data_IF_212951432241
#
_entry.id   IF_212951432241
#
_cell.length_a   1.000
_cell.length_b   1.000
_cell.length_c   1.000
_cell.angle_alpha   90.00
_cell.angle_beta   90.00
_cell.angle_gamma   90.00
#
_symmetry.space_group_name_H-M   'P 1'
#
loop_
_entity.id
_entity.type
_entity.pdbx_description
1 polymer ?
#
# COMPACT_ATOMS: atom_id res chain seq x y z
N UNK A 1 7.47 11.63 19.25
CA UNK A 1 7.58 12.79 18.20
C UNK A 1 7.01 12.03 16.62
N UNK A 2 6.49 12.61 16.40
CA UNK A 2 6.09 12.63 14.43
C UNK A 2 7.47 12.86 13.42
N UNK A 3 7.57 11.15 13.37
CA UNK A 3 9.38 10.85 12.66
C UNK A 3 9.04 12.32 11.30
N UNK A 4 10.28 12.81 11.11
CA UNK A 4 10.62 13.51 9.63
C UNK A 4 10.14 12.12 8.36
N UNK A 5 9.50 13.28 7.16
CA UNK A 5 9.13 11.92 6.39
C UNK A 5 10.58 11.85 5.64
N UNK A 6 10.52 10.56 5.17
CA UNK A 6 11.72 9.98 4.26
C UNK A 6 11.85 10.77 3.27
N UNK A 7 13.62 11.08 3.46
CA UNK A 7 14.57 12.02 2.49
C UNK A 7 14.27 13.58 2.95
N UNK A 8 13.96 13.47 4.63
CA UNK A 8 13.59 14.98 5.24
C UNK A 8 12.26 15.94 4.79
N UNK A 9 10.91 15.68 3.75
CA UNK A 9 10.61 16.31 3.57
C UNK A 9 9.30 15.72 2.26
N UNK A 10 8.21 16.03 2.88
CA UNK A 10 7.17 15.62 1.93
C UNK A 10 7.34 16.72 0.52
N UNK A 11 7.17 15.84 -0.42
CA UNK A 11 7.04 16.34 -1.97
C UNK A 11 5.61 16.80 -1.79
N UNK A 12 5.29 17.65 -2.83
CA UNK A 12 3.53 18.06 -2.89
C UNK A 12 3.49 18.41 -4.24
N UNK A 13 3.09 17.60 -5.29
CA UNK A 13 2.87 18.18 -6.54
C UNK A 13 1.29 18.28 -7.24
N UNK A 14 0.90 18.87 -5.93
CA UNK A 14 -0.99 18.94 -6.27
C UNK A 14 -0.64 20.52 -6.53
N UNK A 15 -1.76 20.48 -7.96
CA UNK A 15 -1.90 22.15 -8.28
C UNK A 15 -3.08 22.92 -7.28
N UNK A 16 -2.85 24.00 -6.83
CA UNK A 16 -3.98 24.91 -6.49
C UNK A 16 -5.44 24.56 -7.50
N UNK A 17 -5.90 24.90 -7.05
CA UNK A 17 -7.27 25.33 -8.06
C UNK A 17 -7.25 25.86 -9.37
N UNK A 18 -6.91 27.47 -8.72
CA UNK A 18 -6.63 28.45 -9.83
C UNK A 18 -5.59 27.73 -11.09
N UNK A 19 -4.28 26.90 -10.31
CA UNK A 19 -3.73 26.57 -11.25
C UNK A 19 -4.50 25.60 -12.65
N UNK A 20 -5.35 25.19 -11.98
CA UNK A 20 -5.68 23.66 -12.14
C UNK A 20 -7.23 24.20 -13.45
N UNK A 21 -7.62 24.82 -13.33
CA UNK A 21 -8.19 25.97 -14.21
C UNK A 21 -7.84 26.37 -15.35
N UNK A 22 -6.56 26.94 -15.25
CA UNK A 22 -5.58 26.83 -16.36
C UNK A 22 -5.35 26.27 -17.35
N UNK A 23 -4.82 24.79 -16.11
CA UNK A 23 -4.40 23.64 -17.08
C UNK A 23 -5.55 23.13 -17.61
N UNK A 24 -6.51 22.89 -17.56
CA UNK A 24 -7.79 22.70 -17.62
C UNK A 24 -7.97 23.05 -19.30
N UNK A 25 -7.87 24.01 -19.53
CA UNK A 25 -7.76 25.20 -20.80
C UNK A 25 -7.14 24.31 -21.48
N UNK A 26 -5.66 23.90 -20.81
CA UNK A 26 -4.35 23.45 -22.03
C UNK A 26 -4.69 22.18 -22.06
N UNK A 27 -5.28 21.18 -21.70
CA UNK A 27 -5.66 19.94 -21.76
C UNK A 27 -6.29 19.19 -23.24
N UNK A 28 -6.84 20.08 -23.98
CA UNK A 28 -7.28 20.13 -25.06
C UNK A 28 -5.85 20.36 -26.28
N UNK A 29 -5.15 20.86 -25.94
CA UNK A 29 -3.82 20.59 -26.87
C UNK A 29 -2.91 19.40 -26.79
N UNK A 30 -2.79 18.46 -25.42
CA UNK A 30 -2.03 17.54 -24.61
C UNK A 30 -2.37 16.47 -25.32
N UNK A 31 -1.36 16.03 -25.69
CA UNK A 31 -1.77 14.03 -26.02
C UNK A 31 -2.32 14.04 -24.63
N UNK A 32 -2.70 12.85 -24.84
CA UNK A 32 -3.20 12.11 -23.59
C UNK A 32 -3.10 10.43 -23.65
N UNK A 33 -2.98 10.25 -22.38
CA UNK A 33 -2.71 8.90 -22.54
C UNK A 33 -2.79 8.18 -21.25
N UNK A 34 -3.63 7.19 -21.30
CA UNK A 34 -4.37 5.92 -20.20
C UNK A 34 -3.10 5.33 -19.59
N UNK A 35 -2.77 5.22 -18.74
CA UNK A 35 -1.81 4.34 -18.58
C UNK A 35 -2.31 3.05 -17.63
N UNK A 36 -1.70 2.10 -17.16
CA UNK A 36 -2.67 0.88 -16.27
C UNK A 36 -2.77 1.71 -15.01
N UNK A 37 -3.86 0.96 -14.55
CA UNK A 37 -4.26 1.77 -13.02
C UNK A 37 -3.45 1.90 -12.33
N UNK A 38 -2.39 0.57 -11.96
CA UNK A 38 -0.80 1.17 -11.23
C UNK A 38 -0.26 2.43 -11.44
N UNK A 39 0.07 2.66 -12.87
CA UNK A 39 0.30 4.30 -12.48
C UNK A 39 -0.08 5.20 -12.34
N UNK A 40 -1.54 5.13 -12.11
CA UNK A 40 -2.36 6.33 -11.71
C UNK A 40 -2.45 6.55 -10.28
N UNK A 41 -2.48 4.98 -9.78
CA UNK A 41 -2.47 5.18 -7.58
C UNK A 41 -1.03 6.07 -8.00
N UNK A 42 0.23 5.26 -8.46
CA UNK A 42 1.61 5.75 -8.65
C UNK A 42 1.66 7.25 -8.48
N UNK A 43 0.97 7.86 -9.60
CA UNK A 43 1.15 9.62 -10.15
C UNK A 43 0.54 10.12 -8.74
N UNK A 44 -0.51 9.85 -8.10
CA UNK A 44 -1.22 10.27 -6.97
C UNK A 44 -0.33 10.49 -5.82
N UNK A 45 0.09 8.97 -5.61
CA UNK A 45 1.29 9.21 -4.75
C UNK A 45 2.09 9.65 -4.18
N UNK A 46 2.81 10.26 -5.68
CA UNK A 46 3.89 10.82 -5.77
C UNK A 46 3.44 12.44 -5.98
N UNK A 47 2.60 12.51 -5.94
CA UNK A 47 1.55 13.95 -6.29
C UNK A 47 1.35 14.64 -4.85
N UNK A 48 0.53 13.38 -3.80
CA UNK A 48 0.20 13.71 -3.05
C UNK A 48 1.54 14.02 -1.55
N UNK A 49 2.59 13.28 -1.65
CA UNK A 49 3.84 12.99 -1.04
C UNK A 49 4.00 11.80 -0.31
N UNK A 50 2.93 10.82 -0.42
CA UNK A 50 3.42 9.36 -0.13
C UNK A 50 4.27 8.30 -0.34
N UNK A 51 4.87 8.92 -1.60
CA UNK A 51 6.17 8.67 -1.99
C UNK A 51 7.43 9.38 -2.17
N UNK A 52 7.25 10.20 -1.40
CA UNK A 52 8.42 11.30 -1.04
C UNK A 52 9.56 10.35 -0.79
N UNK A 53 10.80 10.67 -1.02
CA UNK A 53 11.23 12.06 -2.11
C UNK A 53 11.18 12.07 -3.41
N UNK A 54 10.59 10.99 -4.59
CA UNK A 54 10.37 10.94 -5.54
C UNK A 54 9.09 11.99 -5.93
N UNK A 55 9.50 12.60 -6.97
CA UNK A 55 9.02 13.84 -7.26
C UNK A 55 8.29 13.81 -9.08
N UNK A 56 8.24 12.40 -9.25
CA UNK A 56 8.24 11.71 -10.55
C UNK A 56 8.17 10.21 -10.45
N UNK A 57 8.25 9.74 -11.94
CA UNK A 57 8.25 8.21 -12.11
C UNK A 57 10.62 8.19 -12.36
N UNK A 58 10.69 7.06 -12.30
CA UNK A 58 11.91 7.07 -11.98
C UNK A 58 12.45 7.10 -13.43
N UNK A 59 13.68 7.21 -13.67
CA UNK A 59 14.37 7.04 -14.89
C UNK A 59 15.62 5.49 -14.60
N UNK A 60 16.01 5.45 -15.81
CA UNK A 60 16.90 3.80 -16.10
C UNK A 60 18.18 4.12 -14.62
N UNK A 61 18.93 5.15 -14.35
CA UNK A 61 19.74 5.08 -13.26
C UNK A 61 18.83 5.07 -12.07
N UNK A 62 18.12 5.79 -11.47
CA UNK A 62 17.34 5.54 -10.51
C UNK A 62 16.56 3.90 -10.21
N UNK A 63 15.60 2.96 -11.38
CA UNK A 63 15.36 2.02 -11.61
C UNK A 63 16.58 0.77 -11.01
N UNK A 64 17.54 1.21 -11.88
CA UNK A 64 19.44 0.13 -11.94
C UNK A 64 19.68 0.69 -10.06
N UNK A 65 19.67 1.45 -9.51
CA UNK A 65 20.64 1.44 -7.68
C UNK A 65 19.39 1.05 -7.33
N UNK A 66 18.08 1.35 -6.90
CA UNK A 66 16.56 0.28 -6.47
C UNK A 66 16.65 -1.08 -6.96
N UNK A 67 16.73 -1.65 -8.12
CA UNK A 67 17.08 -3.04 -8.15
C UNK A 67 18.10 -3.81 -7.85
N UNK A 68 19.59 -3.50 -7.93
CA UNK A 68 20.49 -3.88 -7.62
C UNK A 68 20.78 -3.62 -5.57
N UNK A 69 20.29 -2.21 -5.51
CA UNK A 69 21.28 -1.89 -3.62
C UNK A 69 19.71 -1.76 -2.78
N UNK A 70 18.30 -1.47 -3.43
CA UNK A 70 17.49 -1.20 -2.63
C UNK A 70 17.68 0.54 -1.74
N UNK A 71 17.91 1.03 -2.85
CA UNK A 71 18.43 2.62 -2.78
C UNK A 71 18.20 3.50 -3.98
N UNK A 72 18.14 4.55 -3.77
CA UNK A 72 18.12 5.86 -4.83
C UNK A 72 19.33 5.98 -5.18
N UNK A 73 19.93 6.80 -6.07
CA UNK A 73 21.17 7.31 -6.27
C UNK A 73 21.33 8.29 -5.60
N UNK A 74 20.81 9.05 -4.83
CA UNK A 74 21.28 9.37 -3.30
C UNK A 74 21.43 8.65 -1.99
N UNK A 75 21.48 7.12 -2.28
CA UNK A 75 21.70 6.54 -1.52
C UNK A 75 20.74 6.27 -0.40
N UNK A 76 19.29 7.14 -0.41
CA UNK A 76 18.34 7.00 0.42
C UNK A 76 17.83 4.98 0.31
N UNK A 77 17.30 4.68 1.20
CA UNK A 77 16.75 3.23 1.14
C UNK A 77 15.66 3.82 0.29
N UNK A 78 15.47 2.81 -0.36
CA UNK A 78 14.41 2.57 -1.53
C UNK A 78 14.15 1.09 -2.07
N UNK A 79 13.06 0.51 -2.01
CA UNK A 79 13.07 -0.60 -2.58
C UNK A 79 12.39 -1.36 -3.22
N UNK A 80 11.17 -0.40 -4.16
CA UNK A 80 10.67 -0.63 -5.01
C UNK A 80 10.34 0.25 -6.08
N UNK A 81 10.84 0.04 -7.14
CA UNK A 81 11.00 0.76 -8.51
C UNK A 81 9.51 1.19 -9.22
N UNK A 82 9.62 2.98 -9.02
CA UNK A 82 8.52 3.53 -9.35
C UNK A 82 8.39 4.06 -10.98
N UNK A 83 7.82 3.15 -11.94
CA UNK A 83 8.22 3.70 -12.95
C UNK A 83 7.24 3.65 -13.99
N UNK A 84 7.14 4.59 -15.14
CA UNK A 84 6.00 4.46 -16.46
C UNK A 84 5.62 3.80 -17.73
N UNK A 85 5.42 2.69 -17.38
CA UNK A 85 5.57 2.08 -18.62
C UNK A 85 4.20 2.49 -19.52
N UNK A 86 5.43 2.65 -20.94
CA UNK A 86 4.46 3.26 -21.55
C UNK A 86 2.98 2.32 -22.12
N UNK A 87 1.56 2.19 -22.41
CA UNK A 87 0.34 1.36 -22.81
C UNK A 87 0.42 1.10 -24.15
N UNK A 88 0.41 -0.14 -24.81
CA UNK A 88 0.07 -0.18 -25.69
C UNK A 88 -1.16 0.06 -26.52
N UNK A 89 -1.76 0.34 -27.50
CA UNK A 89 -2.81 0.85 -28.06
C UNK A 89 -3.19 2.18 -27.99
N UNK A 90 -4.93 2.46 -28.28
CA UNK A 90 -5.30 3.65 -28.79
C UNK A 90 -4.46 4.86 -27.60
N UNK A 91 -4.18 6.49 -28.58
CA UNK A 91 -3.40 6.61 -27.43
C UNK A 91 -1.90 6.49 -28.09
N UNK A 92 -1.29 5.52 -28.28
CA UNK A 92 0.18 5.22 -28.32
C UNK A 92 0.65 5.74 -29.53
N UNK A 93 -0.20 6.01 -30.62
CA UNK A 93 0.12 6.65 -31.93
C UNK A 93 0.69 8.29 -31.39
N UNK A 94 0.12 8.98 -30.19
CA UNK A 94 0.37 9.78 -30.33
C UNK A 94 1.60 10.53 -29.40
N UNK A 95 1.30 9.17 -28.70
CA UNK A 95 2.72 8.74 -27.10
C UNK A 95 3.88 8.87 -28.42
N UNK A 96 3.95 7.71 -29.68
CA UNK A 96 4.72 7.51 -29.69
C UNK A 96 6.02 8.99 -30.48
N UNK A 97 5.38 9.87 -30.97
CA UNK A 97 5.41 11.59 -31.65
C UNK A 97 5.83 12.00 -30.39
N UNK A 98 5.67 12.15 -28.91
CA UNK A 98 6.18 12.82 -27.82
C UNK A 98 7.91 12.91 -28.23
N UNK A 99 8.44 14.16 -27.27
CA UNK A 99 9.84 13.95 -27.11
C UNK A 99 10.21 14.48 -25.92
N UNK A 100 11.27 14.24 -25.28
CA UNK A 100 11.84 15.08 -23.92
C UNK A 100 11.55 15.99 -23.93
N UNK A 101 10.87 16.90 -23.19
CA UNK A 101 10.65 18.25 -22.71
C UNK A 101 8.94 18.43 -22.91
N UNK A 102 8.43 17.35 -23.59
CA UNK A 102 6.72 17.23 -23.89
C UNK A 102 6.46 16.97 -22.27
N UNK A 103 5.19 17.62 -22.34
CA UNK A 103 3.85 17.30 -21.38
C UNK A 103 3.23 16.08 -22.08
N UNK A 104 2.38 15.67 -20.99
CA UNK A 104 1.49 14.29 -21.41
C UNK A 104 0.14 14.69 -20.51
N UNK A 105 -1.12 14.18 -20.89
CA UNK A 105 -1.72 14.36 -19.55
C UNK A 105 -2.16 12.66 -19.62
N UNK A 106 -2.23 12.32 -18.53
CA UNK A 106 -2.60 10.61 -18.02
C UNK A 106 -4.06 11.03 -17.53
N UNK A 107 -4.54 10.09 -18.06
CA UNK A 107 -6.24 9.78 -18.05
C UNK A 107 -6.77 8.46 -17.39
N UNK A 108 -8.12 9.02 -16.62
CA UNK A 108 -8.93 7.82 -15.81
C UNK A 108 -9.49 7.30 -17.22
N UNK A 109 -9.68 5.92 -16.48
CA UNK A 109 -11.19 5.21 -17.77
C UNK A 109 -12.56 5.99 -17.90
N UNK A 110 -12.49 7.30 -17.12
CA UNK A 110 -13.50 8.14 -18.03
C UNK A 110 -12.82 8.93 -18.76
N UNK A 111 -11.79 9.08 -19.10
CA UNK A 111 -10.86 10.26 -19.83
C UNK A 111 -10.66 11.41 -19.06
N UNK A 112 -10.73 11.71 -17.77
CA UNK A 112 -10.22 12.90 -17.10
C UNK A 112 -8.78 12.43 -16.58
N UNK A 113 -8.27 13.95 -17.16
CA UNK A 113 -7.02 14.41 -16.50
C UNK A 113 -6.87 14.07 -15.11
N UNK A 114 -5.82 13.52 -14.81
CA UNK A 114 -5.44 13.19 -13.04
C UNK A 114 -4.23 14.00 -12.75
N UNK A 115 -2.96 13.07 -13.86
CA UNK A 115 -1.96 13.96 -13.50
C UNK A 115 -1.22 14.74 -14.80
N UNK A 116 -0.40 15.45 -14.97
CA UNK A 116 0.15 15.91 -16.52
C UNK A 116 1.46 15.25 -15.85
N UNK A 117 2.43 14.04 -16.65
CA UNK A 117 3.85 14.28 -16.99
C UNK A 117 4.91 14.81 -17.75
N UNK A 118 6.20 15.30 -17.33
CA UNK A 118 6.48 15.82 -18.00
C UNK A 118 7.79 14.89 -18.28
N UNK A 119 7.64 14.55 -19.49
CA UNK A 119 8.79 13.44 -20.18
C UNK A 119 10.06 14.18 -19.86
N UNK A 120 10.82 13.74 -19.49
CA UNK A 120 12.24 13.88 -19.69
C UNK A 120 13.27 12.96 -19.85
N UNK A 121 12.64 11.60 -20.03
CA UNK A 121 13.70 10.67 -20.82
C UNK A 121 12.69 9.58 -21.06
N UNK A 122 12.81 9.34 -22.47
CA UNK A 122 12.55 7.77 -23.25
C UNK A 122 13.39 6.47 -23.02
N UNK A 123 13.36 5.95 -22.80
CA UNK A 123 14.04 4.55 -22.49
C UNK A 123 13.01 3.15 -22.84
N UNK A 124 13.90 2.03 -22.76
CA UNK A 124 13.87 0.82 -23.20
C UNK A 124 13.62 0.09 -21.62
N UNK A 125 12.38 -0.25 -21.37
CA UNK A 125 12.20 -1.52 -19.62
C UNK A 125 12.48 -2.44 -20.06
N UNK A 126 13.77 -2.93 -19.05
CA UNK A 126 14.20 -4.60 -19.12
C UNK A 126 13.38 -5.26 -17.65
N UNK A 127 12.08 -5.63 -18.77
CA UNK A 127 10.89 -6.32 -17.58
C UNK A 127 11.69 -7.48 -16.84
N UNK A 128 12.34 -8.32 -17.41
CA UNK A 128 12.47 -8.96 -16.65
C UNK A 128 13.81 -8.86 -15.46
N UNK A 129 14.35 -8.05 -16.05
CA UNK A 129 15.28 -7.01 -14.81
C UNK A 129 14.54 -6.65 -13.81
N UNK A 130 13.48 -6.24 -14.42
CA UNK A 130 13.01 -5.43 -12.89
C UNK A 130 11.49 -6.90 -12.30
N UNK A 131 11.61 -7.57 -12.72
CA UNK A 131 10.77 -8.56 -12.12
C UNK A 131 12.00 -9.75 -11.21
N UNK A 132 12.99 -9.90 -11.67
CA UNK A 132 14.13 -10.48 -11.08
C UNK A 132 14.31 -9.44 -9.61
N UNK A 133 14.73 -8.22 -10.25
CA UNK A 133 15.13 -7.17 -9.42
C UNK A 133 14.10 -7.05 -7.99
N UNK A 134 12.97 -6.86 -8.49
CA UNK A 134 11.68 -6.78 -7.55
C UNK A 134 11.39 -8.20 -6.37
N UNK A 135 10.69 -9.47 -7.35
CA UNK A 135 10.21 -10.27 -6.77
C UNK A 135 11.23 -11.18 -6.97
N UNK A 136 12.16 -10.87 -6.64
CA UNK A 136 13.26 -12.21 -6.93
C UNK A 136 13.08 -13.49 -7.71
N UNK A 137 12.07 -13.60 -9.36
CA UNK A 137 11.73 -14.20 -9.56
C UNK A 137 10.77 -13.41 -10.97
N UNK A 138 11.27 -14.45 -12.67
CA UNK A 138 10.19 -14.04 -13.25
C UNK A 138 9.22 -15.17 -14.00
N UNK A 139 8.45 -15.72 -13.07
CA UNK A 139 7.54 -16.84 -12.96
C UNK A 139 6.41 -15.98 -12.90
N UNK A 140 5.62 -16.09 -13.96
CA UNK A 140 4.04 -15.66 -14.40
C UNK A 140 2.98 -15.82 -13.16
N UNK A 141 3.22 -17.01 -12.78
CA UNK A 141 2.73 -17.40 -10.92
C UNK A 141 2.51 -16.15 -10.50
N UNK A 142 3.68 -15.66 -10.20
CA UNK A 142 3.90 -14.55 -9.06
C UNK A 142 2.45 -13.36 -9.81
N UNK A 143 1.88 -12.75 -8.95
CA UNK A 143 0.97 -11.71 -9.61
C UNK A 143 1.67 -10.40 -10.59
N UNK A 144 2.31 -9.89 -9.63
CA UNK A 144 2.86 -8.69 -10.37
C UNK A 144 3.83 -8.97 -11.28
N UNK A 145 4.33 -10.34 -11.68
CA UNK A 145 5.36 -10.18 -12.42
C UNK A 145 4.50 -10.69 -13.87
N UNK A 146 3.61 -11.39 -14.21
CA UNK A 146 2.49 -11.41 -14.83
C UNK A 146 1.54 -10.19 -15.36
N UNK A 147 1.41 -9.18 -14.33
CA UNK A 147 1.13 -7.74 -14.45
C UNK A 147 2.63 -6.79 -15.45
N UNK A 148 3.94 -6.86 -14.78
CA UNK A 148 5.06 -6.88 -15.51
C UNK A 148 5.09 -7.08 -17.46
N UNK A 149 4.91 -7.96 -17.39
CA UNK A 149 5.02 -8.82 -18.57
C UNK A 149 4.26 -8.54 -19.32
N UNK A 150 2.88 -7.80 -19.28
CA UNK A 150 1.77 -7.53 -19.84
C UNK A 150 2.13 -5.77 -20.51
N UNK A 151 3.31 -5.25 -19.32
CA UNK A 151 3.30 -3.88 -19.94
C UNK A 151 3.98 -3.86 -21.42
N UNK A 152 4.09 -2.71 -22.14
CA UNK A 152 5.00 -2.71 -22.77
C UNK A 152 6.95 -2.38 -22.24
N UNK A 153 7.32 -2.37 -23.13
CA UNK A 153 8.67 -2.09 -23.27
C UNK A 153 9.54 -1.01 -23.31
N UNK A 154 8.64 0.05 -23.19
CA UNK A 154 8.96 1.66 -23.73
C UNK A 154 8.69 1.90 -22.51
N UNK A 155 9.50 3.09 -21.78
CA UNK A 155 8.95 3.69 -20.64
C UNK A 155 9.76 5.23 -20.71
N UNK A 156 8.66 5.92 -19.94
CA UNK A 156 8.91 7.44 -19.50
C UNK A 156 9.37 7.66 -18.30
N UNK A 157 10.07 8.58 -18.09
CA UNK A 157 10.69 9.27 -16.52
C UNK A 157 10.34 10.87 -16.60
N UNK A 158 10.22 11.43 -15.61
CA UNK A 158 9.78 12.69 -15.28
C UNK A 158 9.06 12.90 -14.34
N UNK A 159 9.12 14.05 -13.77
CA UNK A 159 8.12 14.82 -12.54
C UNK A 159 6.40 14.98 -12.98
N UNK A 160 5.75 14.82 -12.33
CA UNK A 160 4.64 14.67 -12.59
C UNK A 160 3.76 16.42 -11.65
N UNK A 161 2.87 16.88 -12.36
CA UNK A 161 1.95 17.57 -11.23
C UNK A 161 0.55 16.54 -11.40
N UNK A 162 -0.15 16.84 -10.08
CA UNK A 162 -1.18 16.37 -9.82
C UNK A 162 -2.07 17.21 -10.31
N UNK A 163 -3.88 17.45 -11.09
CA UNK A 163 -4.45 17.99 -11.47
C UNK A 163 -5.81 17.31 -10.17
N UNK A 164 -5.82 16.33 -9.90
CA UNK A 164 -6.99 15.66 -9.85
C UNK A 164 -6.68 14.57 -8.74
N UNK A 165 -7.11 14.41 -7.40
CA UNK A 165 -7.26 12.56 -7.05
C UNK A 165 -7.77 11.71 -7.47
N UNK A 166 -7.52 10.86 -7.13
CA UNK A 166 -8.53 9.73 -7.03
C UNK A 166 -9.77 9.51 -6.89
N UNK A 167 -10.91 8.78 -7.16
CA UNK A 167 -12.19 8.56 -6.50
C UNK A 167 -11.28 7.72 -5.09
N UNK A 168 -12.60 8.50 -4.40
CA UNK A 168 -12.49 7.68 -2.81
C UNK A 168 -13.31 6.54 -2.92
N UNK A 169 -13.37 5.49 -1.92
CA UNK A 169 -13.19 4.14 -1.31
C UNK A 169 -15.61 5.02 -0.86
N UNK A 170 -16.74 5.20 -1.60
CA UNK A 170 -17.67 5.59 -0.79
C UNK A 170 -17.31 6.91 -0.66
N UNK A 171 -17.73 7.20 0.58
CA UNK A 171 -17.48 8.60 1.01
C UNK A 171 -16.06 8.90 1.59
N UNK A 172 -15.34 7.77 2.11
CA UNK A 172 -14.36 7.91 2.72
C UNK A 172 -12.90 8.43 1.72
N UNK A 173 -12.67 9.53 1.93
CA UNK A 173 -11.35 10.35 1.18
C UNK A 173 -10.49 9.66 1.77
N UNK A 174 -9.12 9.26 1.31
CA UNK A 174 -7.43 9.35 1.96
C UNK A 174 -7.07 10.35 2.04
N UNK A 175 -6.40 10.39 2.92
CA UNK A 175 -6.31 12.16 3.50
C UNK A 175 -4.75 11.45 2.98
N UNK A 176 -3.74 12.66 2.31
CA UNK A 176 -2.25 12.75 1.69
C UNK A 176 -1.70 13.04 3.11
N UNK A 177 -0.47 12.66 2.91
CA UNK A 177 0.46 12.40 3.97
C UNK A 177 0.69 13.69 5.21
N UNK A 178 0.22 15.22 4.58
CA UNK A 178 0.60 16.58 5.22
C UNK A 178 -0.85 16.45 6.42
N UNK A 179 -2.27 16.08 5.63
CA UNK A 179 -3.67 16.24 5.86
C UNK A 179 -3.24 15.06 7.60
N UNK A 180 -2.66 13.93 7.38
CA UNK A 180 -2.65 12.57 8.55
C UNK A 180 -1.73 13.07 9.66
N UNK A 181 -0.70 13.69 9.34
CA UNK A 181 0.20 13.97 10.40
C UNK A 181 -0.50 15.19 11.04
N UNK A 182 -1.24 16.40 10.06
CA UNK A 182 -1.76 17.18 11.26
C UNK A 182 -2.79 16.70 12.04
N UNK A 183 -3.55 15.29 11.66
CA UNK A 183 -4.55 14.67 12.51
C UNK A 183 -4.12 14.00 13.62
N UNK A 184 -2.88 13.33 13.59
CA UNK A 184 -2.10 13.18 14.47
C UNK A 184 -1.87 14.22 15.43
N UNK A 185 -1.24 15.12 15.18
CA UNK A 185 -1.16 16.57 16.54
C UNK A 185 -2.27 16.40 16.49
N UNK A 186 -3.40 17.00 15.94
CA UNK A 186 -4.54 17.49 16.86
C UNK A 186 -5.37 16.15 17.84
N UNK A 187 -4.89 15.15 17.57
CA UNK A 187 -5.35 14.20 18.30
C UNK A 187 -4.12 14.08 19.73
N UNK A 188 -3.17 14.50 19.90
CA UNK A 188 -2.11 14.92 20.54
C UNK A 188 -1.22 13.52 20.66
N UNK A 189 -1.11 13.04 19.47
CA UNK A 189 -0.52 11.76 19.41
C UNK A 189 0.95 12.39 18.61
N UNK A 190 1.91 12.03 19.18
CA UNK A 190 3.68 11.98 19.06
C UNK A 190 4.18 10.84 18.17
N UNK A 191 3.81 9.46 19.09
CA UNK A 191 4.13 8.16 18.31
C UNK A 191 2.96 7.28 17.71
N UNK A 192 2.84 6.81 16.47
CA UNK A 192 2.18 6.38 16.15
C UNK A 192 2.71 5.21 15.03
N UNK A 193 2.12 3.98 15.19
CA UNK A 193 2.20 2.93 14.88
C UNK A 193 1.43 2.51 13.82
N UNK A 194 1.94 2.32 12.62
CA UNK A 194 1.31 1.83 11.01
C UNK A 194 0.74 0.24 11.22
N UNK A 195 -0.03 -0.09 10.92
CA UNK A 195 -0.58 -1.49 10.58
C UNK A 195 -1.28 -1.09 9.33
N UNK A 196 -0.69 -2.31 8.28
CA UNK A 196 -0.99 -2.70 7.12
C UNK A 196 -1.90 -3.65 7.04
N UNK A 197 -3.03 -3.38 5.72
CA UNK A 197 -3.80 -4.83 5.61
C UNK A 197 -4.76 -4.82 4.08
N UNK A 198 -4.99 -5.48 3.88
CA UNK A 198 -6.04 -5.32 2.75
C UNK A 198 -7.02 -6.86 2.99
N UNK A 199 -7.27 -6.94 3.88
CA UNK A 199 -8.41 -8.11 4.47
C UNK A 199 -9.05 -7.68 5.34
N UNK A 200 -10.17 -7.74 5.63
CA UNK A 200 -11.21 -7.66 6.92
C UNK A 200 -10.35 -8.16 8.17
N UNK A 201 -10.58 -7.46 9.29
CA UNK A 201 -9.90 -7.96 10.37
C UNK A 201 -10.28 -9.52 10.88
N UNK A 202 -9.59 -10.17 11.36
CA UNK A 202 -9.96 -11.33 12.27
C UNK A 202 -8.93 -11.11 13.78
N UNK A 203 -9.32 -11.66 14.72
CA UNK A 203 -8.88 -11.60 16.10
C UNK A 203 -7.02 -11.68 16.31
N UNK A 204 -6.33 -12.62 15.22
CA UNK A 204 -4.92 -12.74 15.25
C UNK A 204 -4.46 -10.90 14.76
N UNK A 205 -4.83 -10.41 13.92
CA UNK A 205 -4.79 -9.04 13.42
C UNK A 205 -5.30 -7.80 14.35
N UNK A 206 -6.34 -8.35 14.97
CA UNK A 206 -6.74 -7.62 15.89
C UNK A 206 -5.60 -8.06 17.53
N UNK A 207 -4.79 -9.07 17.69
CA UNK A 207 -3.70 -8.97 19.12
C UNK A 207 -2.50 -8.31 18.67
N UNK A 208 -2.43 -8.22 17.06
CA UNK A 208 -1.10 -7.36 16.80
C UNK A 208 -1.13 -6.00 16.84
N UNK A 209 -2.21 -5.80 16.78
CA UNK A 209 -2.64 -4.19 17.15
C UNK A 209 -2.66 -3.57 18.99
N UNK A 210 -3.23 -4.67 18.93
CA UNK A 210 -3.72 -4.23 21.17
C UNK A 210 -2.18 -4.42 21.31
N UNK A 211 -1.55 -6.00 21.60
CA UNK A 211 -0.21 -5.64 21.82
C UNK A 211 0.87 -4.21 21.86
N UNK A 212 0.79 -3.79 19.99
CA UNK A 212 1.38 -2.82 19.54
C UNK A 212 0.55 -1.34 21.06
N UNK A 213 -0.47 -1.44 21.16
CA UNK A 213 -1.06 -0.29 21.44
C UNK A 213 -0.47 -0.28 23.54
N UNK A 214 -0.34 -1.61 23.85
CA UNK A 214 0.47 -1.65 25.28
C UNK A 214 1.49 -1.46 25.32
N UNK A 215 2.73 -0.92 24.48
CA UNK A 215 3.86 -0.44 24.20
C UNK A 215 3.72 0.78 24.72
N UNK A 216 4.38 1.27 25.57
CA UNK A 216 4.43 2.78 26.41
C UNK A 216 4.44 3.66 25.72
N UNK A 217 5.19 3.56 24.58
CA UNK A 217 6.23 4.66 23.42
C UNK A 217 4.89 4.88 22.35
N UNK A 218 3.98 4.20 22.49
CA UNK A 218 2.61 4.25 21.37
C UNK A 218 1.57 4.83 22.09
N UNK A 219 1.61 5.63 21.27
CA UNK A 219 0.04 6.65 21.72
C UNK A 219 -0.74 7.04 20.76
N UNK A 220 -1.16 6.12 19.62
CA UNK A 220 -2.38 5.80 18.70
C UNK A 220 -1.44 4.43 17.50
N UNK A 221 -2.82 4.10 17.08
CA UNK A 221 -2.22 3.33 15.82
C UNK A 221 -3.25 3.68 14.33
N UNK A 222 -2.53 3.71 13.38
CA UNK A 222 -3.24 4.02 12.30
C UNK A 222 -3.50 2.41 11.65
N UNK A 223 -4.22 2.22 11.35
CA UNK A 223 -4.96 1.29 10.37
C UNK A 223 -5.19 1.29 9.36
N UNK A 224 -4.38 1.15 8.12
CA UNK A 224 -4.32 2.04 7.08
C UNK A 224 -4.25 0.62 6.08
N UNK A 225 -5.70 0.26 5.49
CA UNK A 225 -6.32 -0.36 4.51
C UNK A 225 -6.00 -0.12 3.36
N UNK A 226 -5.16 -1.11 2.59
CA UNK A 226 -4.82 -0.62 0.73
C UNK A 226 -6.09 -1.28 0.80
N UNK A 227 -7.12 -0.03 -0.39
CA UNK A 227 -7.92 0.24 -1.42
C UNK A 227 -7.44 0.23 -2.85
N UNK A 228 -6.66 -0.06 -3.45
CA UNK A 228 -6.33 0.46 -5.08
C UNK A 228 -6.97 -0.71 -5.37
N UNK A 229 -6.03 -0.80 -6.53
CA UNK A 229 -6.50 -2.19 -7.18
C UNK A 229 -6.51 -3.30 -7.23
N UNK A 230 -7.80 -3.92 -6.90
CA UNK A 230 -8.44 -4.71 -6.75
C UNK A 230 -8.41 -6.20 -7.58
N UNK A 231 -8.67 -7.04 -7.80
CA UNK A 231 -8.97 -8.61 -8.55
C UNK A 231 -10.25 -9.50 -7.70
N UNK A 232 -10.65 -10.35 -8.53
CA UNK A 232 -11.46 -11.09 -8.48
C UNK A 232 -11.47 -11.89 -7.06
N UNK A 233 -11.96 -11.88 -6.26
CA UNK A 233 -12.37 -12.72 -4.70
C UNK A 233 -11.77 -12.38 -3.51
N UNK A 234 -10.68 -10.69 -3.99
CA UNK A 234 -10.73 -9.40 -2.76
C UNK A 234 -12.36 -9.26 -2.25
N UNK A 235 -11.98 -9.05 -0.94
CA UNK A 235 -13.10 -8.06 -0.39
C UNK A 235 -13.45 -6.65 -1.08
N UNK A 236 -14.61 -6.34 -1.31
CA UNK A 236 -14.38 -5.00 -1.90
C UNK A 236 -13.90 -3.43 -0.46
N UNK A 237 -13.33 -2.69 -0.87
CA UNK A 237 -13.05 -1.85 -0.26
C UNK A 237 -13.41 -0.93 0.50
N UNK A 238 -14.94 -0.63 0.70
CA UNK A 238 -16.14 -0.65 1.92
C UNK A 238 -16.46 -1.17 2.88
N UNK A 239 -16.29 -2.91 2.30
CA UNK A 239 -16.53 -3.69 3.67
C UNK A 239 -14.93 -4.04 4.24
N UNK A 240 -14.23 -3.79 3.63
CA UNK A 240 -12.73 -3.92 4.56
C UNK A 240 -12.92 -2.61 5.64
N UNK A 241 -13.27 -1.29 5.30
CA UNK A 241 -13.14 -0.14 5.91
C UNK A 241 -14.14 -0.15 6.81
N UNK A 242 -15.69 -0.94 6.39
CA UNK A 242 -16.77 -1.08 7.56
C UNK A 242 -16.34 -2.24 8.66
N UNK A 243 -15.47 -3.36 8.31
CA UNK A 243 -14.88 -4.26 9.28
C UNK A 243 -14.26 -3.68 10.27
N UNK A 244 -13.11 -2.46 9.69
CA UNK A 244 -12.57 -2.12 10.74
C UNK A 244 -12.85 -0.76 11.56
N UNK A 245 -13.83 -0.31 11.03
CA UNK A 245 -15.06 0.37 11.46
C UNK A 245 -15.50 -0.13 12.83
N UNK A 246 -16.10 -0.96 12.61
CA UNK A 246 -17.03 -1.89 13.09
C UNK A 246 -15.95 -3.05 14.78
N UNK A 247 -14.86 -3.00 14.09
CA UNK A 247 -14.10 -3.65 15.20
C UNK A 247 -13.24 -2.81 16.07
N UNK A 248 -12.44 -1.05 15.09
CA UNK A 248 -12.43 -0.13 16.53
C UNK A 248 -13.62 0.20 17.06
N UNK A 249 -14.82 0.75 16.87
CA UNK A 249 -16.03 0.92 17.61
C UNK A 249 -16.14 -0.27 19.02
N UNK A 250 -16.35 -1.04 18.76
CA UNK A 250 -16.48 -2.13 19.73
C UNK A 250 -15.53 -2.33 20.87
N UNK A 251 -14.49 -2.72 19.94
CA UNK A 251 -12.53 -2.94 20.87
C UNK A 251 -11.67 -2.56 21.11
N UNK A 252 -12.24 -1.40 20.46
CA UNK A 252 -10.86 -0.17 20.77
C UNK A 252 -11.30 1.21 21.67
N UNK A 253 -10.11 1.96 22.40
CA UNK A 253 -10.49 2.97 22.64
C UNK A 253 -10.31 4.07 22.03
N UNK A 254 -11.43 5.15 21.93
CA UNK A 254 -12.09 5.57 20.75
C UNK A 254 -10.65 6.67 20.58
N UNK A 255 -9.95 7.12 21.42
CA UNK A 255 -8.80 8.13 21.24
C UNK A 255 -7.46 7.59 20.83
N UNK A 256 -7.25 6.02 20.98
CA UNK A 256 -6.29 5.60 20.27
C UNK A 256 -6.22 4.87 19.14
N UNK A 257 -7.10 4.54 18.28
CA UNK A 257 -6.91 3.71 17.07
C UNK A 257 -7.87 4.85 15.92
N UNK A 258 -7.19 5.00 14.47
CA UNK A 258 -7.88 5.52 13.19
C UNK A 258 -8.09 4.62 12.22
N UNK A 259 -9.33 4.74 11.13
CA UNK A 259 -8.88 3.92 10.20
C UNK A 259 -8.82 4.57 8.64
N UNK A 260 -7.54 4.98 8.60
CA UNK A 260 -7.92 5.23 6.58
C UNK A 260 -7.53 4.89 5.81
N UNK A 261 -8.10 4.83 5.03
CA UNK A 261 -7.75 4.11 3.02
C UNK A 261 -6.40 4.38 2.52
N UNK A 262 -5.68 3.58 1.99
CA UNK A 262 -5.07 3.82 1.37
C UNK A 262 -4.82 3.52 0.22
N UNK A 263 -4.80 4.49 -1.05
CA UNK A 263 -5.23 3.85 -2.52
C UNK A 263 -3.99 3.76 -3.19
N UNK A 264 -3.53 2.44 -3.00
CA UNK A 264 -1.97 1.65 -3.81
C UNK A 264 -2.30 0.51 -4.67
N UNK A 265 -1.67 0.35 -5.06
CA UNK A 265 -1.05 -1.09 -6.05
C UNK A 265 -0.77 -2.20 -5.12
N UNK A 266 -1.11 -3.24 -4.82
CA UNK A 266 -0.10 -4.05 -3.31
C UNK A 266 0.60 -4.78 -4.85
N UNK A 267 1.95 -4.86 -4.02
CA UNK A 267 3.05 -5.07 -4.71
C UNK A 267 3.31 -5.88 -3.62
N UNK A 268 3.32 -7.85 -4.28
CA UNK A 268 3.73 -8.89 -3.30
C UNK A 268 4.95 -8.91 -3.30
N UNK A 269 5.38 -8.05 -3.29
CA UNK A 269 7.67 -8.43 -3.23
C UNK A 269 8.05 -8.35 -1.80
N UNK A 270 6.86 -8.90 -1.52
CA UNK A 270 8.10 -10.10 0.46
C UNK A 270 8.87 -8.77 0.83
N UNK A 271 10.21 -9.17 1.43
CA UNK A 271 10.78 -8.25 2.09
C UNK A 271 10.77 -6.61 1.28
N UNK A 272 11.16 -6.60 -0.04
CA UNK A 272 11.20 -5.61 -0.63
C UNK A 272 9.62 -4.64 -0.45
N UNK A 273 8.20 -4.94 -0.36
CA UNK A 273 7.65 -4.27 -0.17
C UNK A 273 7.27 -4.30 1.10
N UNK A 274 7.62 -4.80 1.91
CA UNK A 274 7.73 -4.38 3.70
C UNK A 274 8.55 -3.15 3.68
N UNK A 275 9.51 -3.26 3.06
CA UNK A 275 10.59 -2.01 3.42
C UNK A 275 9.79 -0.88 2.99
N UNK A 276 9.21 -1.20 1.81
CA UNK A 276 8.86 -0.38 1.04
C UNK A 276 7.11 0.54 1.83
N UNK A 277 6.70 -0.30 2.38
CA UNK A 277 5.61 -0.27 2.71
C UNK A 277 5.74 0.50 4.45
N UNK A 278 7.05 0.46 4.78
CA UNK A 278 7.87 0.94 5.71
C UNK A 278 7.73 3.32 5.53
N UNK A 279 8.48 2.77 4.57
CA UNK A 279 8.80 3.84 4.11
C UNK A 279 7.52 5.03 3.77
N UNK A 280 6.52 4.54 3.07
CA UNK A 280 5.54 4.87 3.11
C UNK A 280 4.50 5.57 4.36
N UNK A 281 4.36 4.93 5.35
CA UNK A 281 3.87 4.91 6.82
C UNK A 281 5.00 5.85 7.32
N UNK A 282 6.06 5.54 7.11
CA UNK A 282 6.61 6.93 7.49
C UNK A 282 6.25 8.65 6.94
N UNK A 283 6.08 8.48 5.74
CA UNK A 283 5.67 9.42 4.82
C UNK A 283 4.49 10.11 5.56
N UNK A 284 3.75 9.17 5.57
CA UNK A 284 2.63 9.57 6.67
C UNK A 284 2.41 9.38 7.88
N UNK A 285 3.23 9.64 8.57
CA UNK A 285 3.74 10.49 9.89
C UNK A 285 3.93 9.17 11.17
N UNK A 286 3.99 8.02 10.50
CA UNK A 286 4.04 7.06 11.31
C UNK A 286 5.64 6.66 11.83
N UNK A 287 5.75 6.57 13.63
CA UNK A 287 6.77 6.31 14.19
C UNK A 287 7.35 4.91 14.05
N UNK A 288 6.61 3.75 14.05
CA UNK A 288 6.42 2.24 14.14
C UNK A 288 5.86 1.74 13.19
N UNK A 289 5.99 0.78 12.70
CA UNK A 289 5.45 -0.09 11.95
C UNK A 289 5.55 -1.75 11.84
N UNK A 290 4.06 -2.20 11.92
CA UNK A 290 3.51 -3.45 12.34
C UNK A 290 3.92 -4.59 11.25
N UNK A 291 4.65 -5.52 11.31
CA UNK A 291 5.38 -6.37 10.49
C UNK A 291 5.14 -7.98 10.97
N UNK A 292 4.05 -8.32 10.57
CA UNK A 292 3.62 -9.66 10.89
C UNK A 292 4.49 -10.46 10.09
N UNK A 293 4.06 -12.34 10.15
CA UNK A 293 4.67 -12.92 9.54
C UNK A 293 4.65 -13.16 7.74
N UNK A 294 4.61 -12.75 7.04
CA UNK A 294 4.46 -12.99 5.69
C UNK A 294 3.98 -11.56 5.16
N UNK A 295 4.86 -10.83 5.39
CA UNK A 295 4.12 -9.24 5.44
C UNK A 295 4.27 -9.20 3.87
N UNK A 296 3.15 -8.91 2.93
CA UNK A 296 3.83 -8.86 1.74
C UNK A 296 4.16 -9.05 0.68
N UNK A 297 3.65 -10.51 1.19
CA UNK A 297 3.99 -12.08 0.27
C UNK A 297 2.99 -12.43 -0.12
N UNK A 298 2.96 -13.63 -1.20
CA UNK A 298 1.78 -14.30 -1.77
C UNK A 298 2.42 -15.66 -2.16
N UNK A 299 1.88 -16.19 -2.30
CA UNK A 299 2.35 -17.76 -2.41
C UNK A 299 3.40 -18.16 -1.51
N UNK A 300 4.39 -18.65 -2.18
CA UNK A 300 4.99 -19.90 -1.56
C UNK A 300 6.68 -19.20 -1.99
N UNK A 301 6.39 -18.01 -2.40
CA UNK A 301 7.81 -17.17 -3.00
C UNK A 301 8.68 -16.69 -2.57
N UNK A 302 8.44 -16.32 -0.99
CA UNK A 302 9.11 -15.60 -0.15
C UNK A 302 9.29 -16.69 1.28
N UNK A 303 10.78 -16.58 1.79
CA UNK A 303 10.64 -16.70 3.55
C UNK A 303 9.42 -16.11 4.27
N UNK A 304 8.50 -17.16 5.23
CA UNK A 304 7.83 -16.06 5.92
C UNK A 304 8.11 -15.21 7.06
N UNK A 305 9.66 -15.22 6.90
CA UNK A 305 10.20 -14.14 8.01
C UNK A 305 11.29 -13.12 7.36
N UNK A 306 11.56 -13.04 6.12
CA UNK A 306 12.09 -12.94 5.38
C UNK A 306 11.98 -11.11 5.30
N UNK A 307 10.68 -10.49 5.73
CA UNK A 307 9.85 -9.73 6.08
C UNK A 307 10.91 -8.85 7.15
N UNK A 308 10.92 -9.64 8.05
CA UNK A 308 11.45 -9.32 9.39
C UNK A 308 12.91 -8.72 9.10
N UNK A 309 13.85 -9.71 8.41
CA UNK A 309 15.41 -8.88 8.09
C UNK A 309 15.73 -8.14 7.29
N UNK A 310 14.69 -7.79 6.34
CA UNK A 310 15.10 -6.88 5.52
C UNK A 310 15.13 -5.43 5.76
N UNK A 311 15.16 -5.13 7.64
CA UNK A 311 15.03 -3.86 7.93
C UNK A 311 16.75 -4.14 9.24
N UNK A 312 17.17 -4.99 8.55
CA UNK A 312 18.50 -5.20 9.81
C UNK A 312 20.07 -4.30 8.78
N UNK A 313 19.87 -3.59 10.05
CA UNK A 313 20.64 -2.34 9.96
C UNK A 313 20.41 -1.34 8.79
N UNK A 314 19.49 -1.10 8.78
CA UNK A 314 19.15 -0.16 7.99
C UNK A 314 17.93 1.02 9.17
N UNK A 315 19.03 2.28 9.31
CA UNK A 315 18.21 2.99 9.79
C UNK A 315 17.11 4.00 8.37
N UNK A 316 15.74 3.80 8.82
CA UNK A 316 14.79 3.91 8.39
C UNK A 316 14.23 5.65 9.18
N UNK A 317 14.61 5.20 10.21
CA UNK A 317 13.53 6.62 11.16
C UNK A 317 12.05 5.78 11.29
N UNK A 318 11.92 4.89 11.26
CA UNK A 318 10.70 4.11 11.87
C UNK A 318 10.86 2.83 11.78
N UNK A 319 10.71 2.61 13.23
CA UNK A 319 11.00 1.30 13.95
C UNK A 319 9.88 0.21 13.61
N UNK A 320 10.59 -0.74 12.81
CA UNK A 320 9.68 -2.41 12.56
C UNK A 320 9.74 -2.97 13.80
N UNK A 321 8.32 -3.51 14.12
CA UNK A 321 7.64 -4.09 15.13
C UNK A 321 7.34 -5.44 14.66
N UNK A 322 8.33 -6.22 14.99
CA UNK A 322 8.51 -7.48 13.93
C UNK A 322 7.69 -8.86 15.36
N UNK A 323 6.44 -9.02 14.90
CA UNK A 323 5.50 -10.14 15.80
C UNK A 323 5.79 -11.36 15.31
N UNK A 324 5.60 -12.37 15.35
CA UNK A 324 5.46 -13.97 15.05
C UNK A 324 3.99 -14.37 14.59
N UNK A 325 3.72 -15.58 14.23
CA UNK A 325 2.66 -15.75 14.05
C UNK A 325 1.76 -15.80 15.08
N UNK A 326 0.64 -15.03 15.33
CA UNK A 326 -0.14 -15.35 16.46
C UNK A 326 -1.58 -16.43 16.29
N UNK A 327 -2.20 -17.25 17.41
CA UNK A 327 -3.11 -18.26 17.74
C UNK A 327 -3.50 -18.26 18.74
N UNK A 328 -4.55 -18.55 18.26
CA UNK A 328 -5.50 -18.88 19.96
C UNK A 328 -5.25 -20.06 20.10
N UNK A 329 -5.30 -20.29 21.64
CA UNK A 329 -4.70 -21.19 22.46
C UNK A 329 -5.98 -22.01 22.92
N UNK A 330 -6.90 -22.72 23.07
CA UNK A 330 -7.58 -23.60 23.54
C UNK A 330 -7.55 -23.54 24.81
N UNK A 331 -6.12 -24.06 25.61
CA UNK A 331 -5.78 -23.85 26.76
C UNK A 331 -5.62 -22.73 27.55
N UNK A 332 -4.95 -22.11 26.98
CA UNK A 332 -4.85 -20.62 27.97
C UNK A 332 -6.14 -19.95 27.68
N UNK A 333 -7.04 -19.92 26.48
CA UNK A 333 -8.20 -19.53 26.54
C UNK A 333 -8.10 -18.13 25.92
N UNK A 334 -6.63 -18.15 25.29
CA UNK A 334 -6.17 -17.07 24.81
C UNK A 334 -5.55 -16.92 23.63
N UNK A 335 -5.72 -15.66 23.32
CA UNK A 335 -4.53 -15.43 22.13
C UNK A 335 -3.33 -14.92 22.20
N UNK A 336 -2.07 -15.61 21.64
CA UNK A 336 -0.84 -16.18 21.85
C UNK A 336 -0.07 -15.89 20.69
N UNK A 337 1.58 -15.94 20.89
CA UNK A 337 2.71 -16.59 20.03
C UNK A 337 3.21 -17.52 20.67
N UNK A 338 4.62 -18.17 20.12
CA UNK A 338 5.22 -19.29 20.31
C UNK A 338 6.04 -18.24 21.22
N UNK A 339 6.34 -17.49 21.23
CA UNK A 339 7.07 -16.63 22.58
C UNK A 339 6.30 -16.80 23.76
N UNK A 340 5.24 -16.41 23.71
CA UNK A 340 3.95 -16.25 25.08
C UNK A 340 3.63 -17.96 25.75
N UNK A 341 3.67 -18.51 24.47
CA UNK A 341 2.50 -19.97 25.03
C UNK A 341 3.70 -21.12 24.93
N UNK A 342 3.00 -22.31 25.75
CA UNK A 342 4.05 -23.02 26.02
C UNK A 342 3.11 -24.24 25.14
N UNK A 343 2.34 -24.67 25.09
CA UNK A 343 1.20 -24.91 24.14
C UNK A 343 1.62 -25.43 22.74
N UNK A 344 1.81 -26.84 22.81
CA UNK A 344 1.62 -27.70 20.93
C UNK A 344 0.82 -27.29 20.15
N UNK A 345 0.76 -27.66 18.78
CA UNK A 345 0.22 -27.07 17.99
C UNK A 345 -1.06 -28.01 18.11
N UNK A 346 -1.38 -28.86 18.73
CA UNK A 346 -2.62 -29.77 18.88
C UNK A 346 -3.54 -28.42 19.94
N UNK A 347 -3.48 -28.18 20.39
CA UNK A 347 -3.97 -26.59 21.33
C UNK A 347 -4.14 -25.50 20.35
N UNK A 348 -3.56 -25.39 19.57
CA UNK A 348 -3.36 -23.60 18.36
C UNK A 348 -4.98 -24.09 17.58
N UNK A 349 -5.51 -23.02 17.86
CA UNK A 349 -6.66 -22.54 16.28
C UNK A 349 -5.96 -21.09 15.41
N UNK A 350 -4.89 -21.47 14.35
CA UNK A 350 -4.85 -20.93 13.75
C UNK A 350 -6.49 -19.95 12.73
N UNK A 351 -5.57 -18.61 12.61
CA UNK A 351 -6.65 -18.26 11.66
C UNK A 351 -6.51 -17.93 10.34
N UNK A 352 -7.21 -17.83 8.99
CA UNK A 352 -6.48 -18.02 7.53
C UNK A 352 -7.87 -16.96 7.53
N UNK A 353 -7.72 -15.91 6.34
CA UNK A 353 -8.59 -15.08 5.51
C UNK A 353 -9.26 -16.32 4.44
N UNK A 354 -8.89 -17.37 4.34
CA UNK A 354 -9.40 -18.17 3.31
C UNK A 354 -10.50 -19.02 4.09
N UNK A 355 -9.82 -19.57 4.61
CA UNK A 355 -11.14 -20.07 6.16
C UNK A 355 -12.20 -19.27 6.14
N UNK A 356 -12.05 -18.06 6.87
CA UNK A 356 -13.14 -17.43 7.07
C UNK A 356 -13.71 -17.22 5.85
N UNK A 357 -13.60 -16.75 5.07
CA UNK A 357 -14.20 -16.75 3.66
C UNK A 357 -14.60 -18.17 3.23
N UNK A 358 -14.50 -19.30 2.93
CA UNK A 358 -14.92 -20.83 3.09
C UNK A 358 -16.43 -20.90 3.90
N UNK A 359 -16.06 -20.54 5.26
CA UNK A 359 -17.00 -20.88 6.28
C UNK A 359 -18.27 -19.84 5.97
N UNK A 360 -17.67 -18.42 5.70
CA UNK A 360 -19.32 -17.49 5.80
C UNK A 360 -19.70 -17.64 4.16
N UNK A 361 -19.02 -18.49 3.24
CA UNK A 361 -19.19 -18.69 2.16
C UNK A 361 -20.97 -19.89 2.32
N UNK A 362 -20.47 -20.64 3.14
CA UNK A 362 -21.48 -21.56 3.74
C UNK A 362 -22.22 -21.52 4.27
N UNK A 363 -22.82 -20.22 5.02
CA UNK A 363 -23.50 -19.57 6.05
C UNK A 363 -23.15 -20.06 7.41
N UNK A 364 -21.65 -20.71 7.66
CA UNK A 364 -21.53 -21.11 9.00
C UNK A 364 -21.13 -20.04 9.89
N UNK A 365 -21.36 -20.00 10.76
CA UNK A 365 -20.98 -19.00 12.22
C UNK A 365 -19.59 -19.50 12.78
N UNK A 366 -18.72 -18.61 12.61
CA UNK A 366 -17.00 -18.51 13.20
C UNK A 366 -17.41 -18.27 14.71
N UNK A 367 -16.75 -19.10 15.40
CA UNK A 367 -16.52 -18.91 16.87
C UNK A 367 -15.69 -17.34 17.18
N UNK A 368 -15.93 -16.43 18.21
CA UNK A 368 -15.55 -15.37 18.34
C UNK A 368 -13.89 -14.96 18.77
N UNK A 369 -13.69 -16.81 18.85
CA UNK A 369 -11.86 -16.56 19.27
C UNK A 369 -11.50 -16.49 17.84
N UNK A 370 -12.12 -16.70 16.63
CA UNK A 370 -11.63 -16.13 15.33
C UNK A 370 -12.03 -15.26 15.01
N UNK A 371 -13.09 -14.42 15.15
CA UNK A 371 -13.76 -13.48 14.18
C UNK A 371 -15.27 -12.81 14.89
N UNK A 372 -14.84 -11.42 15.08
CA UNK A 372 -15.99 -10.40 16.00
C UNK A 372 -17.35 -10.73 15.41
N UNK A 373 -18.22 -10.68 16.09
CA UNK A 373 -19.63 -11.19 15.64
C UNK A 373 -20.24 -9.55 14.91
N UNK A 374 -19.46 -8.28 15.36
CA UNK A 374 -20.17 -7.34 14.66
C UNK A 374 -19.51 -7.24 12.85
N UNK A 375 -17.82 -7.81 13.16
CA UNK A 375 -16.97 -8.19 11.71
C UNK A 375 -18.20 -9.30 10.90
N UNK A 376 -18.37 -9.88 11.50
CA UNK A 376 -18.68 -11.17 10.98
C UNK A 376 -20.16 -10.61 10.06
N UNK A 377 -20.81 -10.12 10.80
CA UNK A 377 -22.15 -9.23 10.15
C UNK A 377 -22.06 -7.86 9.12
N UNK A 378 -20.53 -7.46 8.74
CA UNK A 378 -20.53 -6.75 7.77
C UNK A 378 -19.84 -7.56 6.88
N UNK A 379 -19.20 -9.04 6.77
CA UNK A 379 -18.54 -10.11 5.96
C UNK A 379 -19.73 -10.60 5.23
N UNK A 380 -21.06 -10.84 6.34
CA UNK A 380 -22.16 -11.52 5.43
C UNK A 380 -22.79 -10.89 4.44
N UNK A 381 -22.68 -9.43 4.17
CA UNK A 381 -23.60 -8.89 3.45
C UNK A 381 -23.42 -9.39 1.81
N UNK A 382 -24.23 -9.65 1.18
CA UNK A 382 -23.94 -10.22 -0.19
C UNK A 382 -23.06 -9.96 -1.22
N UNK A 383 -22.58 -8.71 -1.03
CA UNK A 383 -21.23 -8.53 -2.41
C UNK A 383 -20.85 -7.84 -1.54
N UNK A 384 -19.98 -8.65 -0.21
CA UNK A 384 -19.00 -7.99 0.15
C UNK A 384 -17.61 -8.45 -0.59
N UNK A 385 -17.71 -9.42 -1.62
CA UNK A 385 -16.63 -9.88 -2.36
C UNK A 385 -16.70 -9.59 -4.08
N UNK A 386 -15.87 -9.31 -4.37
CA UNK A 386 -15.97 -9.22 -5.97
C UNK A 386 -16.27 -9.74 -6.72
N UNK A 387 -17.06 -10.60 -7.37
CA UNK A 387 -16.89 -11.16 -8.02
C UNK A 387 -17.19 -11.39 -9.99
N UNK A 388 -16.65 -10.34 -10.08
CA UNK A 388 -16.27 -9.66 -11.53
C UNK A 388 -14.96 -9.02 -11.58
#
# INVERSE_FOLDING_TARGET
>A
MIPPPHGGRLVDAQVSASIRERRDAELADLAKVRPFADQLYDAEKIGIGAYSPLEGFMGPEAIDAVLARARLPNDLPWSMPIYFPVPDGPGSAEAAGLRPGDEVALVDTDGRAVALLRIEEKFRLDRGAVARGTYGTEDPSHPNVADILRHGTDAWSGPIQLLRRLRTVGERREPAPAELREEFRSLGWSTVAGYQCRNPPHTAHEYLQRVTLEREEIDGLLVHPVVGRLKKGDYRPEVILDAYDALVKGYYPASRVIVRPLGITMRYGGPKAALFLAIVRKNYGCAAYIVGRDQAGVGKFYDPYACHRVFDGLDLGIVPLRYEESFFCRRCGWMASEKVCPHGPAERVVTSQTRIRESLAKGESLPSEILRPEVADVLRRSDAVLTS
#
